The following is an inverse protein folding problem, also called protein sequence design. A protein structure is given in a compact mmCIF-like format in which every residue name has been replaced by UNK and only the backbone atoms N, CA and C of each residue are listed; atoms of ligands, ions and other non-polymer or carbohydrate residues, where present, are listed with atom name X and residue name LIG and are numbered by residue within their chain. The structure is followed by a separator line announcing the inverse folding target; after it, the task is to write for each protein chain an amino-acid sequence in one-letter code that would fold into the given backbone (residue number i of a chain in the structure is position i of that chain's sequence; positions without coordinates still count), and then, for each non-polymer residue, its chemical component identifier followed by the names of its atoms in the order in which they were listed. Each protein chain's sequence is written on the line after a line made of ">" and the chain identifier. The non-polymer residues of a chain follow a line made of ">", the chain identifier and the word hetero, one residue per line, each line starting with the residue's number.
data_IF_956639631108
#
_entry.id   IF_956639631108
#
_cell.length_a   1.000
_cell.length_b   1.000
_cell.length_c   1.000
_cell.angle_alpha   90.00
_cell.angle_beta   90.00
_cell.angle_gamma   90.00
#
_symmetry.space_group_name_H-M   'P 1'
#
loop_
_entity.id
_entity.type
_entity.pdbx_description
1 polymer ?
#
# COMPACT_ATOMS: atom_id res chain seq x y z
N UNK A 1 6.68 -27.45 5.82
CA UNK A 1 6.83 -26.52 5.38
C UNK A 1 6.85 -25.39 6.40
N UNK A 2 8.37 -24.48 6.21
CA UNK A 2 8.50 -23.48 7.15
C UNK A 2 7.26 -22.57 6.54
N UNK A 3 6.27 -22.33 8.08
CA UNK A 3 5.44 -20.86 7.91
C UNK A 3 5.98 -20.57 6.86
N UNK A 4 6.03 -19.34 5.94
CA UNK A 4 6.56 -18.16 5.68
C UNK A 4 6.22 -17.09 6.89
N UNK A 5 7.68 -15.94 6.72
CA UNK A 5 7.14 -15.07 8.08
C UNK A 5 6.56 -14.28 7.46
N UNK A 6 5.69 -13.31 5.93
CA UNK A 6 4.85 -13.06 6.26
C UNK A 6 3.29 -13.37 6.05
N UNK A 7 2.66 -12.41 5.96
CA UNK A 7 1.41 -12.92 5.48
C UNK A 7 0.85 -12.24 4.42
N UNK A 8 -0.43 -12.82 3.14
CA UNK A 8 -0.84 -12.30 2.12
C UNK A 8 -2.55 -11.50 2.92
N UNK A 9 -2.35 -10.47 2.10
CA UNK A 9 -3.58 -9.43 2.02
C UNK A 9 -3.96 -9.52 0.69
N UNK A 10 -5.59 -9.13 0.42
CA UNK A 10 -5.55 -8.43 -0.72
C UNK A 10 -6.78 -7.22 -0.98
N UNK A 11 -6.40 -6.09 -1.72
CA UNK A 11 -7.11 -4.80 -1.38
C UNK A 11 -8.59 -4.71 -1.67
N UNK A 12 -9.45 -4.55 -0.85
CA UNK A 12 -10.60 -4.21 -1.13
C UNK A 12 -11.29 -3.46 -2.47
N UNK A 13 -10.52 -3.16 -3.09
CA UNK A 13 -10.44 -1.95 -4.20
C UNK A 13 -11.45 -2.98 -5.36
N UNK A 14 -10.06 -3.97 -5.72
CA UNK A 14 -10.57 -5.02 -6.71
C UNK A 14 -12.55 -5.06 -6.57
N UNK A 15 -13.27 -5.32 -5.23
CA UNK A 15 -14.46 -5.56 -5.28
C UNK A 15 -15.57 -4.75 -4.92
N UNK A 16 -15.13 -3.20 -5.60
CA UNK A 16 -15.90 -2.06 -5.31
C UNK A 16 -17.73 -2.53 -4.98
N UNK A 17 -18.38 -2.94 -5.62
CA UNK A 17 -19.24 -3.72 -5.47
C UNK A 17 -20.11 -4.43 -4.64
N UNK A 18 -18.88 -4.89 -4.01
CA UNK A 18 -19.41 -6.13 -2.84
C UNK A 18 -19.68 -5.62 -1.66
N UNK A 19 -20.62 -5.89 -0.50
CA UNK A 19 -20.56 -5.67 0.62
C UNK A 19 -19.30 -5.92 1.66
N UNK A 20 -18.46 -5.44 2.37
CA UNK A 20 -17.19 -5.71 2.92
C UNK A 20 -17.42 -6.66 3.88
N UNK A 21 -18.72 -7.26 4.36
CA UNK A 21 -18.54 -8.95 5.25
C UNK A 21 -18.69 -9.83 4.00
N UNK A 22 -19.16 -9.57 2.81
CA UNK A 22 -18.64 -10.29 1.63
C UNK A 22 -17.28 -10.76 0.93
N UNK A 23 -16.68 -9.39 1.22
CA UNK A 23 -15.76 -9.56 0.85
C UNK A 23 -14.72 -10.68 2.01
N UNK A 24 -14.50 -9.82 3.01
CA UNK A 24 -13.94 -10.52 3.99
C UNK A 24 -14.15 -11.96 4.58
N UNK A 25 -15.50 -12.85 4.18
CA UNK A 25 -15.73 -13.70 4.17
C UNK A 25 -14.82 -14.67 2.61
N UNK A 26 -15.36 -14.23 1.58
CA UNK A 26 -14.43 -14.81 0.35
C UNK A 26 -13.14 -14.52 0.62
N UNK A 27 -12.25 -13.64 0.94
CA UNK A 27 -10.82 -13.36 1.10
C UNK A 27 -10.30 -14.50 2.17
N UNK A 28 -11.10 -14.56 3.28
CA UNK A 28 -10.65 -15.88 4.08
C UNK A 28 -10.55 -16.87 3.69
N UNK A 29 -12.28 -17.36 3.22
CA UNK A 29 -12.00 -18.66 2.05
C UNK A 29 -11.74 -19.25 1.48
N UNK A 30 -10.50 -18.34 0.86
CA UNK A 30 -9.48 -18.57 -0.23
C UNK A 30 -7.85 -18.86 0.89
N UNK A 31 -7.98 -18.10 1.59
CA UNK A 31 -6.65 -18.21 2.67
C UNK A 31 -6.44 -16.96 2.52
N UNK A 32 -6.55 -15.37 2.69
CA UNK A 32 -5.98 -14.78 2.54
C UNK A 32 -5.42 -14.67 4.62
N UNK A 33 -4.74 -13.71 5.07
CA UNK A 33 -4.76 -13.30 6.23
C UNK A 33 -5.43 -11.93 6.58
N UNK A 34 -5.76 -11.08 5.44
CA UNK A 34 -5.73 -9.79 6.03
C UNK A 34 -7.21 -9.03 4.44
N UNK A 35 -6.88 -7.76 4.84
CA UNK A 35 -7.78 -7.36 3.92
C UNK A 35 -6.92 -6.04 4.33
N UNK A 36 -6.61 -5.28 2.89
CA UNK A 36 -6.14 -3.86 2.46
C UNK A 36 -7.28 -2.86 2.37
N UNK A 37 -7.22 -2.27 2.91
CA UNK A 37 -8.65 -1.42 2.70
C UNK A 37 -8.83 -0.23 2.05
N UNK A 38 -9.10 0.49 1.01
CA UNK A 38 -9.20 1.71 0.39
C UNK A 38 -10.29 2.50 0.60
N UNK A 39 -9.43 3.65 1.52
CA UNK A 39 -11.30 4.28 2.56
C UNK A 39 -11.94 4.94 1.53
N UNK A 40 -11.76 5.06 0.47
CA UNK A 40 -13.34 5.71 -0.22
C UNK A 40 -13.81 5.13 -0.29
N UNK A 41 -13.93 3.30 -0.21
CA UNK A 41 -15.03 2.47 -0.43
C UNK A 41 -15.81 2.24 1.04
N UNK A 42 -15.43 3.12 1.84
CA UNK A 42 -15.67 2.66 3.14
C UNK A 42 -16.69 4.16 3.35
N UNK A 43 -16.32 5.19 3.42
CA UNK A 43 -17.28 6.29 3.27
C UNK A 43 -16.14 7.68 2.51
N UNK A 44 -17.30 8.84 1.89
CA UNK A 44 -16.78 10.09 1.33
C UNK A 44 -15.32 10.66 2.16
N UNK A 45 -15.62 10.45 3.31
CA UNK A 45 -14.41 11.00 3.92
C UNK A 45 -14.19 10.03 5.32
N UNK A 46 -13.22 9.99 5.55
CA UNK A 46 -12.52 9.20 7.05
C UNK A 46 -13.10 9.63 8.26
N UNK A 47 -13.38 11.01 8.24
CA UNK A 47 -14.39 11.50 9.22
C UNK A 47 -15.35 11.40 9.59
N UNK A 48 -16.18 11.22 8.29
CA UNK A 48 -17.74 10.79 8.48
C UNK A 48 -17.80 9.25 9.42
N UNK A 49 -16.89 8.12 9.34
CA UNK A 49 -16.89 7.56 10.16
C UNK A 49 -16.92 7.53 11.88
N UNK A 50 -17.88 7.20 12.03
CA UNK A 50 -17.68 7.04 13.86
C UNK A 50 -17.16 6.16 14.34
N UNK A 51 -16.84 6.13 16.12
CA UNK A 51 -15.98 5.22 16.75
C UNK A 51 -16.43 3.85 16.32
N UNK A 52 -17.95 4.21 16.06
CA UNK A 52 -19.20 2.84 15.95
C UNK A 52 -19.17 2.31 14.89
N UNK A 53 -19.06 2.51 13.56
CA UNK A 53 -18.40 2.37 12.70
C UNK A 53 -17.21 2.32 12.22
N UNK A 54 -16.10 2.24 12.75
CA UNK A 54 -14.89 1.63 12.92
C UNK A 54 -14.78 0.36 13.66
N UNK A 55 -15.54 0.21 15.10
CA UNK A 55 -15.69 -0.97 15.32
C UNK A 55 -16.10 -2.08 14.53
N UNK A 56 -17.60 -1.52 13.72
CA UNK A 56 -18.57 -2.26 12.98
C UNK A 56 -17.32 -2.68 11.63
N UNK A 57 -16.39 -2.15 10.88
CA UNK A 57 -15.75 -2.17 9.68
C UNK A 57 -14.73 -3.40 10.17
N UNK A 58 -14.11 -2.99 11.85
CA UNK A 58 -13.33 -4.08 12.05
C UNK A 58 -13.66 -5.32 12.85
N UNK A 59 -14.91 -5.15 13.31
CA UNK A 59 -14.94 -6.50 13.49
C UNK A 59 -15.77 -7.70 12.35
N UNK A 60 -16.20 -6.73 11.43
CA UNK A 60 -16.63 -7.62 9.95
C UNK A 60 -15.45 -8.10 9.16
N UNK A 61 -13.92 -7.93 9.30
CA UNK A 61 -12.83 -8.25 8.93
C UNK A 61 -12.52 -9.43 9.88
N UNK A 62 -12.63 -8.91 11.52
CA UNK A 62 -12.24 -10.00 12.12
C UNK A 62 -12.98 -11.25 12.39
N UNK A 63 -14.31 -10.91 12.15
CA UNK A 63 -15.35 -11.90 12.40
C UNK A 63 -14.96 -13.23 11.26
N UNK A 64 -14.94 -12.51 10.30
CA UNK A 64 -14.28 -13.74 9.42
C UNK A 64 -12.35 -14.02 9.13
N UNK A 65 -12.18 -13.71 10.28
CA UNK A 65 -10.64 -14.46 10.75
C UNK A 65 -9.15 -13.89 9.66
N UNK A 66 -9.46 -12.12 9.32
CA UNK A 66 -9.00 -11.63 8.93
C UNK A 66 -8.65 -10.64 9.86
N UNK A 67 -7.41 -9.55 9.56
CA UNK A 67 -6.70 -8.88 9.80
C UNK A 67 -6.84 -7.65 9.60
N UNK A 68 -7.00 -6.10 9.54
CA UNK A 68 -6.97 -5.23 8.63
C UNK A 68 -5.51 -5.26 8.67
N UNK A 69 -4.53 -5.25 7.18
CA UNK A 69 -3.47 -5.28 6.75
C UNK A 69 -3.07 -3.91 6.16
N UNK A 70 -3.86 -2.63 6.43
CA UNK A 70 -3.53 -1.36 5.81
C UNK A 70 -4.97 -0.69 5.36
N UNK A 71 -4.15 0.67 4.72
CA UNK A 71 -5.15 1.57 4.29
C UNK A 71 -4.27 2.03 3.00
N UNK A 72 -4.99 1.75 2.04
CA UNK A 72 -4.68 2.20 0.61
C UNK A 72 -5.03 3.30 -0.45
N UNK A 73 -4.66 3.81 -1.33
CA UNK A 73 -5.22 5.15 -2.02
C UNK A 73 -5.89 6.46 -0.83
N UNK A 74 -4.55 6.62 -0.20
CA UNK A 74 -5.23 7.66 0.67
C UNK A 74 -5.87 8.86 1.01
N UNK A 75 -5.41 9.33 -0.43
CA UNK A 75 -5.90 10.87 -1.10
C UNK A 75 -7.11 10.32 -2.06
N UNK A 76 -7.20 9.37 -2.82
CA UNK A 76 -8.15 8.79 -3.80
C UNK A 76 -9.23 9.37 -3.78
N UNK A 77 -10.08 9.59 -4.69
CA UNK A 77 -11.55 10.49 -4.83
C UNK A 77 -11.88 11.53 -3.47
N UNK A 78 -10.66 11.94 -3.51
CA UNK A 78 -10.51 13.49 -2.27
C UNK A 78 -10.58 14.64 -3.66
N UNK A 79 -11.34 15.77 -2.77
CA UNK A 79 -11.38 16.88 -3.51
C UNK A 79 -11.12 17.82 -2.76
N UNK A 80 -9.80 18.79 -2.87
CA UNK A 80 -9.47 19.84 -2.53
C UNK A 80 -8.33 19.67 -1.50
N UNK A 81 -7.47 18.57 -2.04
CA UNK A 81 -6.15 18.37 -1.42
C UNK A 81 -4.89 17.63 -2.42
N UNK A 82 -4.37 18.36 -1.60
CA UNK A 82 -2.70 17.81 -2.43
C UNK A 82 -1.47 18.17 -1.61
N UNK A 83 -0.66 17.41 -1.63
CA UNK A 83 1.03 17.27 -0.79
C UNK A 83 1.28 18.23 -0.68
N UNK A 84 1.51 18.89 -2.22
CA UNK A 84 2.49 19.71 -2.72
C UNK A 84 2.37 21.07 -2.86
N UNK A 85 0.79 21.53 -2.92
CA UNK A 85 -0.03 22.50 -3.79
C UNK A 85 1.22 23.82 -3.31
N UNK A 86 1.13 24.45 -4.22
CA UNK A 86 1.29 26.14 -4.13
C UNK A 86 0.69 26.80 -2.48
N UNK A 87 -0.54 27.02 -2.42
CA UNK A 87 -1.52 27.22 -1.48
C UNK A 87 -1.30 26.22 -0.04
N UNK A 88 -0.16 27.44 0.70
CA UNK A 88 -0.25 26.27 2.46
C UNK A 88 -1.35 25.58 3.01
N UNK A 89 -2.53 26.53 2.90
CA UNK A 89 -3.63 26.29 3.33
C UNK A 89 -3.76 24.76 2.59
N UNK A 90 -4.23 24.55 1.36
CA UNK A 90 -4.08 22.85 0.81
C UNK A 90 -3.40 22.42 1.60
N UNK A 91 -2.01 22.44 1.45
CA UNK A 91 -1.09 21.36 2.01
C UNK A 91 -1.47 20.99 3.88
N UNK A 92 -2.55 22.23 4.39
CA UNK A 92 -2.25 21.91 5.83
C UNK A 92 -3.67 21.33 6.12
N UNK A 93 -4.45 21.37 5.17
CA UNK A 93 -5.90 20.45 5.45
C UNK A 93 -5.51 18.95 4.60
N UNK A 94 -4.63 18.93 3.70
CA UNK A 94 -3.73 17.54 3.39
C UNK A 94 -3.67 16.76 4.77
N UNK A 95 -2.45 17.77 4.83
CA UNK A 95 -1.76 16.89 6.34
C UNK A 95 -3.05 16.31 7.23
N UNK A 96 -3.96 17.08 7.66
CA UNK A 96 -5.15 17.28 8.71
C UNK A 96 -5.69 15.29 8.25
N UNK A 97 -6.19 15.61 7.25
CA UNK A 97 -7.10 14.58 6.23
C UNK A 97 -5.60 13.19 6.74
N UNK A 98 -4.76 13.34 5.94
CA UNK A 98 -3.95 12.12 6.58
C UNK A 98 -3.85 11.53 7.88
N UNK A 99 -3.81 12.45 8.94
CA UNK A 99 -3.75 12.32 10.31
C UNK A 99 -4.76 11.55 10.64
N UNK A 100 -6.76 12.02 10.26
CA UNK A 100 -7.25 11.09 10.74
C UNK A 100 -7.34 9.61 9.97
N UNK A 101 -6.90 9.65 8.38
CA UNK A 101 -6.53 8.30 7.99
C UNK A 101 -5.13 7.11 8.80
N UNK A 102 -4.61 7.96 9.34
CA UNK A 102 -3.52 7.33 10.31
C UNK A 102 -4.26 6.95 11.49
N UNK A 103 -5.24 7.48 12.29
CA UNK A 103 -6.31 7.30 13.38
C UNK A 103 -7.04 5.99 13.30
N UNK A 104 -7.82 6.31 11.59
CA UNK A 104 -8.57 5.27 11.08
C UNK A 104 -7.79 4.32 10.94
N UNK A 105 -6.93 3.80 10.33
CA UNK A 105 -6.06 3.22 10.22
C UNK A 105 -5.44 1.71 11.38
N UNK A 106 -5.14 2.65 12.98
CA UNK A 106 -4.94 1.95 13.70
C UNK A 106 -6.14 1.84 14.76
N UNK A 107 -7.65 2.57 14.67
CA UNK A 107 -8.54 2.37 15.05
C UNK A 107 -9.30 1.26 14.12
N UNK A 108 -8.66 0.79 13.43
CA UNK A 108 -9.28 -0.70 12.45
C UNK A 108 -8.40 -1.62 13.07
N UNK A 109 -7.43 -1.28 13.39
CA UNK A 109 -6.39 -2.62 14.14
C UNK A 109 -5.53 -2.83 12.82
N UNK A 110 -5.19 -1.74 11.95
CA UNK A 110 -4.32 -1.86 10.37
C UNK A 110 -2.73 -1.78 10.86
N UNK A 111 -2.32 -2.04 10.23
CA UNK A 111 -0.22 -2.25 10.15
C UNK A 111 0.28 -0.99 9.62
N UNK A 112 -0.27 -0.81 7.90
CA UNK A 112 0.62 0.00 7.45
C UNK A 112 -0.40 1.22 6.41
N UNK A 113 -0.26 2.56 6.05
CA UNK A 113 -0.85 3.13 5.41
C UNK A 113 0.00 3.70 3.71
N UNK A 114 -0.33 3.24 2.88
CA UNK A 114 0.60 3.25 1.81
C UNK A 114 -0.09 4.58 0.70
N UNK A 115 0.77 5.59 0.92
CA UNK A 115 0.09 6.95 0.49
C UNK A 115 0.61 6.66 -1.20
N UNK A 116 0.03 6.41 -2.29
CA UNK A 116 0.04 6.14 -3.42
C UNK A 116 -0.34 7.59 -3.99
N UNK A 117 -1.61 7.81 -4.58
CA UNK A 117 -2.34 8.90 -4.64
C UNK A 117 -1.48 10.34 -5.60
N UNK A 118 -1.08 9.38 -6.83
CA UNK A 118 -0.47 10.35 -7.54
C UNK A 118 -1.07 11.38 -8.17
N UNK A 119 -2.01 11.56 -8.43
CA UNK A 119 -2.42 13.01 -8.58
C UNK A 119 -2.57 14.05 -7.37
N UNK A 120 -2.84 13.52 -6.09
CA UNK A 120 -2.59 14.41 -5.15
C UNK A 120 -1.15 14.93 -4.73
N UNK A 121 0.10 13.80 -5.31
CA UNK A 121 1.44 13.89 -4.97
C UNK A 121 2.33 14.77 -6.10
N UNK A 122 1.54 14.95 -7.24
CA UNK A 122 2.01 15.79 -8.89
C UNK A 122 2.37 17.50 -8.52
N UNK A 123 3.16 17.75 -8.31
CA UNK A 123 3.60 19.17 -8.28
C UNK A 123 2.91 20.12 -9.16
N UNK A 124 2.07 20.88 -8.29
CA UNK A 124 1.34 22.10 -9.03
C UNK A 124 2.06 22.55 -9.92
N UNK A 125 1.48 23.25 -11.20
CA UNK A 125 1.95 24.24 -12.35
C UNK A 125 2.83 25.42 -11.41
N UNK A 126 3.77 25.36 -11.47
CA UNK A 126 4.76 26.55 -11.11
C UNK A 126 5.64 26.54 -9.56
N UNK A 127 4.96 25.28 -9.56
CA UNK A 127 6.13 24.73 -8.05
C UNK A 127 7.42 24.05 -8.38
N UNK A 128 8.94 24.41 -7.78
CA UNK A 128 9.74 23.90 -8.25
C UNK A 128 9.78 22.45 -7.64
N UNK A 129 10.75 21.65 -8.37
CA UNK A 129 10.80 19.92 -7.27
C UNK A 129 11.39 20.19 -6.30
N UNK A 130 12.27 21.31 -5.73
CA UNK A 130 13.27 21.46 -4.41
C UNK A 130 11.95 21.85 -3.41
N UNK A 131 11.01 22.62 -4.08
CA UNK A 131 9.32 23.08 -2.80
C UNK A 131 9.00 21.57 -3.12
N UNK A 132 8.15 21.25 -3.69
CA UNK A 132 7.45 20.33 -3.72
C UNK A 132 8.28 19.08 -2.57
N UNK A 133 9.82 18.61 -2.45
CA UNK A 133 10.16 18.26 -1.99
C UNK A 133 10.18 18.53 -0.41
N UNK A 134 10.52 19.59 -0.22
CA UNK A 134 10.57 20.10 1.25
C UNK A 134 9.27 19.96 1.91
N UNK A 135 8.47 20.47 1.17
CA UNK A 135 6.57 20.71 1.66
C UNK A 135 6.18 19.15 1.95
N UNK A 136 6.76 18.10 1.09
CA UNK A 136 6.51 16.66 1.24
C UNK A 136 7.62 16.52 2.33
N UNK A 137 8.54 16.55 2.60
CA UNK A 137 9.56 15.85 3.14
C UNK A 137 8.54 16.36 5.35
N UNK A 138 8.33 17.82 4.81
CA UNK A 138 7.56 18.25 6.42
C UNK A 138 6.37 17.68 6.58
N UNK A 139 5.25 17.32 5.86
CA UNK A 139 4.56 16.28 5.63
C UNK A 139 4.49 15.07 6.05
N UNK A 140 5.76 14.59 5.27
CA UNK A 140 6.09 13.07 6.12
C UNK A 140 6.48 12.84 7.52
N UNK A 141 7.22 13.73 7.73
CA UNK A 141 7.42 14.25 9.25
C UNK A 141 6.70 14.07 10.14
N UNK A 142 5.53 14.76 10.06
CA UNK A 142 4.15 15.26 10.74
C UNK A 142 3.08 13.44 11.04
N UNK A 143 3.39 12.94 9.75
CA UNK A 143 2.41 12.01 9.51
C UNK A 143 2.98 10.70 10.28
N UNK A 144 4.73 10.48 9.75
CA UNK A 144 5.40 9.82 10.75
C UNK A 144 5.02 9.78 12.52
N UNK A 145 5.49 11.14 12.65
CA UNK A 145 4.87 11.10 14.39
C UNK A 145 3.78 10.85 14.91
N UNK A 146 3.03 10.90 14.05
CA UNK A 146 1.82 10.43 14.55
C UNK A 146 1.50 8.89 14.17
N UNK A 147 1.59 8.54 13.27
CA UNK A 147 1.91 6.78 12.89
C UNK A 147 2.66 6.35 14.01
N UNK A 148 3.92 6.68 14.23
CA UNK A 148 4.46 5.85 15.22
C UNK A 148 4.00 6.34 16.64
N UNK A 149 3.12 7.08 16.88
CA UNK A 149 2.34 7.50 18.42
C UNK A 149 0.84 6.29 18.61
N UNK A 150 0.57 6.47 17.03
CA UNK A 150 -0.59 5.33 16.86
C UNK A 150 0.01 3.70 16.54
N UNK A 151 0.77 3.38 16.69
CA UNK A 151 1.68 2.46 16.65
C UNK A 151 1.70 1.53 14.67
N UNK A 152 1.17 2.29 13.67
CA UNK A 152 1.03 1.79 12.37
C UNK A 152 2.08 2.70 11.76
N UNK A 153 2.72 2.39 10.47
CA UNK A 153 3.49 2.87 9.74
C UNK A 153 2.90 3.78 8.35
N UNK A 154 3.19 4.76 8.19
CA UNK A 154 2.84 5.84 7.19
C UNK A 154 4.11 5.59 6.13
N UNK A 155 3.51 4.81 4.95
CA UNK A 155 4.24 4.74 3.65
C UNK A 155 4.28 5.05 2.58
N UNK A 156 5.58 5.48 2.26
CA UNK A 156 5.22 6.39 0.63
C UNK A 156 5.15 5.45 -0.46
N UNK A 157 4.94 5.29 -1.49
CA UNK A 157 4.68 4.39 -2.79
C UNK A 157 5.53 5.43 -3.92
N UNK A 158 6.42 4.66 -4.79
CA UNK A 158 6.98 5.14 -5.78
C UNK A 158 6.12 4.52 -7.00
N UNK A 159 5.54 5.80 -7.44
CA UNK A 159 5.06 5.72 -8.73
C UNK A 159 5.81 6.13 -10.12
N UNK A 160 6.06 5.31 -10.90
CA UNK A 160 6.44 5.67 -12.15
C UNK A 160 5.68 6.26 -13.09
N UNK A 161 6.63 6.93 -14.18
CA UNK A 161 5.82 8.31 -14.69
C UNK A 161 4.76 7.04 -15.91
N UNK A 162 3.92 7.03 -16.83
CA UNK A 162 3.13 8.62 -16.71
C UNK A 162 2.31 8.64 -15.21
N UNK A 163 2.52 7.68 -14.38
CA UNK A 163 1.31 7.47 -13.26
C UNK A 163 1.32 8.59 -12.74
N UNK A 164 2.81 8.99 -12.47
CA UNK A 164 3.28 10.22 -10.70
C UNK A 164 4.52 10.83 -11.52
N UNK A 165 4.76 11.52 -11.69
CA UNK A 165 5.87 12.54 -11.65
C UNK A 165 6.86 13.13 -10.84
N UNK A 166 6.32 12.45 -9.51
CA UNK A 166 7.45 13.01 -8.35
C UNK A 166 7.35 11.45 -7.48
N UNK A 167 8.75 11.08 -6.99
CA UNK A 167 9.26 9.85 -6.23
C UNK A 167 8.61 9.08 -6.93
N UNK A 168 9.28 8.20 -7.92
CA UNK A 168 9.38 7.46 -9.66
C UNK A 168 9.68 6.24 -9.15
N UNK A 169 10.69 6.22 -8.09
CA UNK A 169 11.96 4.95 -8.44
C UNK A 169 11.84 4.58 -6.66
N UNK A 170 12.23 3.60 -6.45
CA UNK A 170 12.34 2.84 -5.22
C UNK A 170 13.58 3.84 -4.25
N UNK A 171 14.64 4.44 -4.96
CA UNK A 171 15.65 5.34 -4.72
C UNK A 171 15.28 6.28 -4.05
N UNK A 172 14.50 7.00 -4.67
CA UNK A 172 13.65 8.56 -4.58
C UNK A 172 13.08 8.15 -3.44
N UNK A 173 12.23 7.45 -2.80
CA UNK A 173 10.98 6.98 -2.09
C UNK A 173 12.33 6.88 -1.18
N UNK A 174 13.15 5.80 -0.92
CA UNK A 174 14.03 5.50 0.26
C UNK A 174 15.04 6.79 0.16
N UNK A 175 15.59 7.77 -0.46
CA UNK A 175 16.19 9.17 0.03
C UNK A 175 15.38 9.75 0.87
N UNK A 176 13.60 9.53 0.55
CA UNK A 176 12.84 10.80 1.29
C UNK A 176 12.68 9.88 2.83
N UNK A 177 12.57 8.50 2.79
CA UNK A 177 12.41 8.08 4.24
C UNK A 177 13.93 8.55 5.13
N UNK A 178 14.95 8.28 4.68
CA UNK A 178 16.33 8.57 5.40
C UNK A 178 16.73 10.28 5.17
N UNK A 179 15.62 10.84 4.65
CA UNK A 179 15.69 12.30 4.96
C UNK A 179 14.76 12.87 6.02
N UNK A 180 13.86 12.17 5.82
CA UNK A 180 12.64 12.48 7.21
C UNK A 180 13.15 11.93 8.37
N UNK A 181 13.60 10.77 8.44
CA UNK A 181 14.73 10.05 9.63
C UNK A 181 13.29 9.82 10.73
N UNK A 182 12.46 9.09 10.73
CA UNK A 182 11.63 9.15 11.66
C UNK A 182 10.90 7.12 11.37
N UNK A 183 10.86 7.09 12.71
CA UNK A 183 9.82 5.25 12.79
C UNK A 183 8.71 4.43 12.36
N UNK A 184 8.20 6.29 12.11
CA UNK A 184 6.52 5.93 12.23
C UNK A 184 6.46 6.36 10.36
N UNK A 185 7.18 7.03 9.82
CA UNK A 185 7.51 7.28 8.34
C UNK A 185 8.51 6.23 7.66
N UNK A 186 8.18 5.59 6.42
CA UNK A 186 8.60 4.06 6.09
C UNK A 186 8.39 3.90 4.38
N UNK A 187 8.82 3.24 3.84
CA UNK A 187 8.26 2.74 2.64
C UNK A 187 7.67 1.72 2.25
N UNK A 188 7.13 1.51 1.21
CA UNK A 188 6.49 -0.19 0.50
C UNK A 188 7.01 -0.27 -1.06
N UNK A 189 6.95 -1.31 -1.38
CA UNK A 189 7.40 -1.50 -2.64
C UNK A 189 6.40 -2.25 -3.13
N UNK A 190 6.36 -1.34 -4.54
CA UNK A 190 5.25 -2.16 -5.81
C UNK A 190 5.96 -3.05 -6.80
N UNK A 191 5.77 -3.81 -7.27
CA UNK A 191 6.05 -5.40 -7.73
C UNK A 191 5.71 -4.34 -9.23
N UNK A 192 4.82 -3.93 -9.80
CA UNK A 192 4.44 -3.35 -10.88
C UNK A 192 5.32 -2.15 -11.40
N UNK A 193 5.42 -1.77 -10.49
CA UNK A 193 5.72 -0.18 -10.39
C UNK A 193 7.72 -0.80 -10.70
N UNK A 194 8.22 -1.43 -9.96
CA UNK A 194 9.16 -1.81 -10.04
C UNK A 194 9.95 -1.96 -11.27
N UNK A 195 8.70 -3.23 -11.82
CA UNK A 195 9.14 -3.82 -13.30
C UNK A 195 9.16 -2.85 -14.48
N UNK A 196 8.98 -1.49 -14.10
CA UNK A 196 9.27 -0.63 -14.98
C UNK A 196 10.51 0.20 -15.38
N UNK A 197 11.46 -0.11 -14.28
CA UNK A 197 12.77 0.78 -13.74
C UNK A 197 13.76 -0.32 -14.43
N UNK A 198 13.44 -1.01 -15.31
CA UNK A 198 14.39 -1.89 -15.65
C UNK A 198 15.54 -2.86 -15.26
N UNK A 199 16.19 -2.69 -13.69
CA UNK A 199 16.49 -3.17 -13.06
C UNK A 199 15.90 -4.82 -12.10
N UNK A 200 16.75 -5.70 -11.68
CA UNK A 200 15.90 -6.69 -11.61
C UNK A 200 15.49 -6.31 -9.75
N UNK A 201 14.15 -6.84 -10.25
CA UNK A 201 13.42 -6.64 -8.58
C UNK A 201 13.75 -6.79 -7.32
N UNK A 202 14.19 -7.99 -7.62
CA UNK A 202 14.92 -8.78 -6.47
C UNK A 202 16.35 -8.09 -6.00
N UNK A 203 16.83 -7.52 -6.99
CA UNK A 203 17.97 -6.62 -6.54
C UNK A 203 17.51 -4.58 -5.86
N UNK A 204 16.40 -4.59 -6.37
CA UNK A 204 15.62 -3.03 -6.22
C UNK A 204 15.31 -3.73 -4.49
N UNK A 205 14.44 -3.97 -4.39
CA UNK A 205 14.25 -4.85 -2.67
C UNK A 205 15.32 -5.07 -2.43
N UNK A 206 16.33 -5.75 -2.17
CA UNK A 206 17.64 -5.34 -1.73
C UNK A 206 18.29 -4.45 -1.29
N UNK A 207 18.05 -3.37 -2.27
CA UNK A 207 18.80 -1.90 -2.05
C UNK A 207 18.11 -1.34 -0.99
N UNK A 208 16.67 -1.34 -0.71
CA UNK A 208 15.93 -0.39 0.06
C UNK A 208 15.07 -1.55 1.11
N UNK A 209 15.57 -2.47 1.40
CA UNK A 209 14.91 -3.73 2.79
C UNK A 209 14.37 -3.47 3.54
N UNK A 210 15.41 -2.56 4.58
CA UNK A 210 15.48 -2.18 6.02
C UNK A 210 14.33 -0.95 5.73
N UNK A 211 14.24 -0.21 4.98
CA UNK A 211 12.76 0.41 4.88
C UNK A 211 11.44 0.34 4.66
N UNK A 212 11.62 -1.25 4.38
CA UNK A 212 10.09 -1.76 3.40
C UNK A 212 9.40 -2.28 4.67
N UNK A 213 8.12 -1.62 4.84
CA UNK A 213 6.73 -2.20 5.42
C UNK A 213 5.41 -2.67 4.94
N UNK A 214 5.47 -2.40 3.95
CA UNK A 214 3.91 -3.14 3.27
C UNK A 214 4.75 -3.43 1.50
N UNK A 215 4.00 -4.37 0.96
CA UNK A 215 4.31 -5.12 -0.18
C UNK A 215 3.32 -4.88 -1.47
N UNK A 216 3.27 -4.32 -2.51
CA UNK A 216 1.77 -4.79 -3.22
C UNK A 216 2.85 -5.52 -4.21
N UNK A 217 1.70 -7.18 -4.23
CA UNK A 217 1.86 -7.85 -5.21
C UNK A 217 1.20 -8.04 -6.34
N UNK A 218 1.59 -7.42 -7.80
CA UNK A 218 0.64 -7.18 -8.86
C UNK A 218 1.30 -7.42 -9.97
N UNK A 219 1.31 -6.93 -11.41
CA UNK A 219 1.88 -7.19 -12.22
C UNK A 219 1.26 -6.26 -13.71
N UNK A 220 2.65 -5.64 -14.51
CA UNK A 220 2.43 -4.52 -15.50
C UNK A 220 1.26 -4.90 -15.81
N UNK A 221 0.72 -6.01 -16.37
CA UNK A 221 -0.64 -6.45 -17.22
C UNK A 221 -1.84 -5.89 -16.54
N UNK A 222 -2.13 -5.26 -15.05
CA UNK A 222 -3.16 -4.81 -14.36
C UNK A 222 -3.99 -6.13 -13.26
N UNK A 223 -3.30 -7.70 -13.51
CA UNK A 223 -4.06 -8.69 -12.93
C UNK A 223 -2.83 -8.68 -11.65
N UNK A 224 -3.53 -9.73 -10.75
CA UNK A 224 -2.71 -9.96 -9.99
C UNK A 224 -1.16 -11.20 -10.35
N UNK A 225 -0.93 -11.34 -9.39
CA UNK A 225 0.67 -12.47 -9.10
C UNK A 225 0.63 -13.49 -10.21
N UNK A 226 1.46 -13.72 -10.82
CA UNK A 226 1.21 -15.39 -11.61
C UNK A 226 0.79 -15.14 -12.86
N UNK A 227 -0.43 -14.22 -13.44
CA UNK A 227 -1.36 -14.28 -14.03
C UNK A 227 -0.41 -13.36 -15.20
N UNK A 228 0.62 -12.84 -15.26
CA UNK A 228 1.27 -12.49 -16.01
C UNK A 228 2.63 -12.56 -16.24
N UNK A 229 3.59 -12.10 -16.64
CA UNK A 229 4.93 -11.94 -17.08
C UNK A 229 5.85 -11.72 -15.87
N UNK A 230 5.63 -11.60 -14.76
CA UNK A 230 6.38 -11.52 -13.34
C UNK A 230 6.50 -12.55 -12.87
N UNK A 231 7.74 -13.01 -12.51
CA UNK A 231 8.46 -14.17 -12.10
C UNK A 231 8.52 -14.29 -10.36
N UNK A 232 7.00 -14.50 -9.54
CA UNK A 232 7.42 -13.99 -7.67
C UNK A 232 8.16 -14.44 -7.03
N UNK A 233 8.95 -15.82 -7.47
CA UNK A 233 9.65 -16.80 -7.29
C UNK A 233 10.83 -16.16 -6.35
N UNK A 234 11.90 -15.47 -7.38
CA UNK A 234 13.08 -14.48 -7.13
C UNK A 234 12.70 -13.53 -6.05
N UNK A 235 10.74 -12.67 -5.99
CA UNK A 235 10.79 -11.83 -5.42
C UNK A 235 10.73 -12.31 -4.05
N UNK A 236 9.50 -13.18 -3.40
CA UNK A 236 9.81 -13.93 -2.55
C UNK A 236 11.13 -14.52 -1.77
N UNK A 237 11.84 -14.97 -2.32
CA UNK A 237 13.15 -15.21 -2.24
C UNK A 237 13.99 -14.29 -1.61
N UNK A 238 14.08 -12.92 -2.07
CA UNK A 238 14.68 -11.80 -1.90
C UNK A 238 13.98 -11.11 -0.64
N UNK A 239 12.67 -11.20 -0.37
CA UNK A 239 11.89 -11.03 0.44
C UNK A 239 12.53 -11.16 1.96
N UNK A 240 12.70 -12.71 1.90
CA UNK A 240 12.79 -14.10 2.87
C UNK A 240 14.16 -13.48 3.17
N UNK A 241 15.10 -13.33 2.28
CA UNK A 241 16.64 -13.26 2.36
C UNK A 241 17.27 -11.61 3.47
N UNK A 242 16.01 -10.93 2.89
CA UNK A 242 16.08 -9.58 4.25
C UNK A 242 15.32 -10.05 5.28
N UNK A 243 14.92 -10.81 5.38
CA UNK A 243 13.80 -11.08 6.72
C UNK A 243 12.56 -10.12 7.06
N UNK A 244 12.27 -9.89 5.63
CA UNK A 244 10.68 -9.39 5.58
C UNK A 244 9.88 -10.13 6.03
N UNK A 245 8.92 -9.96 7.12
CA UNK A 245 7.88 -10.60 7.81
C UNK A 245 6.20 -9.28 7.65
N UNK A 246 6.69 -8.27 7.00
CA UNK A 246 5.11 -7.76 6.92
C UNK A 246 4.03 -8.20 6.12
N UNK A 247 3.27 -7.40 5.34
CA UNK A 247 2.12 -8.09 4.67
C UNK A 247 2.75 -8.29 2.69
N UNK A 248 2.37 -9.16 1.98
CA UNK A 248 1.81 -8.53 1.03
C UNK A 248 0.58 -9.06 0.24
N UNK A 249 0.23 -8.23 -0.28
CA UNK A 249 -1.29 -7.40 -0.56
C UNK A 249 -0.93 -7.26 -1.89
N UNK A 250 -2.40 -8.79 -2.37
CA UNK A 250 -2.26 -8.47 -4.01
C UNK A 250 -3.27 -6.96 -4.26
N UNK A 251 -2.75 -7.01 -5.40
CA UNK A 251 -3.90 -5.59 -5.65
C UNK A 251 -3.87 -5.50 -7.36
N UNK A 252 -5.01 -5.62 -7.67
CA UNK A 252 -5.31 -5.96 -8.98
C UNK A 252 -6.54 -4.97 -9.50
N UNK A 253 -6.49 -4.49 -10.72
CA UNK A 253 -7.24 -3.66 -11.10
C UNK A 253 -8.07 -4.23 -12.87
N UNK A 254 -7.46 -4.98 -13.45
CA UNK A 254 -8.45 -5.21 -14.45
C UNK A 254 -9.41 -5.50 -14.22
N UNK A 255 -10.50 -5.47 -14.26
CA UNK A 255 -11.73 -6.21 -14.21
C UNK A 255 -12.57 -6.33 -15.00
N UNK A 256 -12.16 -6.50 -16.39
CA UNK A 256 -12.71 -7.63 -17.56
C UNK A 256 -12.80 -9.03 -17.38
N UNK A 257 -11.70 -9.58 -16.20
CA UNK A 257 -11.78 -10.62 -15.99
C UNK A 257 -12.44 -10.90 -14.11
N UNK A 258 -12.94 -12.00 -14.02
CA UNK A 258 -13.91 -12.07 -12.91
C UNK A 258 -12.97 -11.84 -11.86
N UNK A 259 -13.19 -11.04 -11.01
CA UNK A 259 -13.09 -10.82 -9.83
C UNK A 259 -12.49 -11.97 -8.83
N UNK A 260 -13.61 -12.98 -8.57
CA UNK A 260 -13.40 -14.17 -7.77
C UNK A 260 -12.07 -14.93 -8.61
N UNK A 261 -11.86 -15.27 -9.91
CA UNK A 261 -10.62 -15.58 -10.22
C UNK A 261 -9.15 -14.91 -10.08
N UNK A 262 -9.56 -13.43 -10.49
CA UNK A 262 -8.23 -12.80 -9.94
C UNK A 262 -7.60 -13.17 -8.39
N UNK A 263 -8.73 -13.22 -7.36
CA UNK A 263 -8.53 -13.22 -6.32
C UNK A 263 -8.30 -14.51 -5.36
N UNK A 264 -8.32 -15.59 -6.53
CA UNK A 264 -7.94 -17.25 -6.39
C UNK A 264 -6.89 -17.35 -7.25
N UNK A 265 -6.93 -17.10 -7.94
CA UNK A 265 -5.58 -17.42 -8.98
C UNK A 265 -4.24 -17.02 -8.14
N UNK A 266 -4.01 -15.23 -8.07
CA UNK A 266 -3.26 -14.63 -6.64
C UNK A 266 -2.78 -15.47 -5.89
N UNK A 267 -3.31 -16.03 -4.95
CA UNK A 267 -3.06 -16.10 -3.80
C UNK A 267 -2.43 -18.10 -3.76
N UNK A 268 -3.07 -18.82 -4.80
CA UNK A 268 -2.67 -19.88 -5.39
C UNK A 268 -1.04 -19.66 -5.87
N UNK A 269 -1.41 -18.69 -7.11
CA UNK A 269 0.06 -18.62 -6.94
C UNK A 269 1.19 -17.98 -6.47
N UNK A 270 0.84 -17.40 -5.48
CA UNK A 270 1.67 -16.96 -4.69
C UNK A 270 2.48 -18.14 -3.71
N UNK A 271 1.51 -18.39 -3.23
CA UNK A 271 1.78 -20.11 -2.46
C UNK A 271 2.44 -20.72 -3.13
N UNK A 272 2.52 -20.92 -4.43
CA UNK A 272 3.26 -22.19 -5.51
C UNK A 272 4.36 -21.38 -6.06
N UNK A 273 4.68 -19.86 -5.99
CA UNK A 273 5.74 -19.48 -5.62
C UNK A 273 7.13 -19.55 -4.86
N UNK A 274 6.61 -19.79 -3.17
CA UNK A 274 7.44 -19.96 -1.98
C UNK A 274 8.04 -21.23 -2.59
N UNK A 275 7.58 -22.48 -2.68
CA UNK A 275 7.97 -23.44 -3.36
C UNK A 275 9.04 -23.85 -4.59
N UNK A 276 9.23 -22.52 -5.39
CA UNK A 276 9.94 -22.39 -6.44
C UNK A 276 11.41 -22.12 -5.99
N UNK A 277 12.33 -22.98 -4.70
CA UNK A 277 13.42 -22.14 -4.63
C UNK A 277 14.04 -22.25 -6.00
N UNK A 278 14.26 -20.98 -6.28
CA UNK A 278 15.44 -20.43 -7.71
C UNK A 278 16.36 -20.99 -7.74
N UNK A 279 16.18 -21.47 -9.14
CA UNK A 279 17.85 -22.06 -9.73
C UNK A 279 18.73 -21.20 -9.44
N UNK A 280 19.82 -21.51 -9.09
CA UNK A 280 20.92 -20.79 -8.95
C UNK A 280 21.59 -21.04 -10.34
#
# INVERSE_FOLDING_TARGET
>A
MSAVPWQYAICNELFTDWPLDRIAAYAGGLGYGGLELAPYTLAARVSDLSADDRRAIRGAIEGAGLRVAGLHWLLAHTEGLALNDADAEVRERTVRYLLEEIDLCADLGGDALVLGSPEQRNPAPGVSHDDAWAWTAEAMRRCGERAAARGVFFCIEALPGPACRFITNVDEAAHLVRQVDHPGFQMMVDVRSMATDGRPIDGQIASVAPLVRHVHANDPNMLGPGMGDVAFGPILAALRRVGYRGWISVEAFDTAYPIERIAQESIVNLRAAEEHKGAQ
#
